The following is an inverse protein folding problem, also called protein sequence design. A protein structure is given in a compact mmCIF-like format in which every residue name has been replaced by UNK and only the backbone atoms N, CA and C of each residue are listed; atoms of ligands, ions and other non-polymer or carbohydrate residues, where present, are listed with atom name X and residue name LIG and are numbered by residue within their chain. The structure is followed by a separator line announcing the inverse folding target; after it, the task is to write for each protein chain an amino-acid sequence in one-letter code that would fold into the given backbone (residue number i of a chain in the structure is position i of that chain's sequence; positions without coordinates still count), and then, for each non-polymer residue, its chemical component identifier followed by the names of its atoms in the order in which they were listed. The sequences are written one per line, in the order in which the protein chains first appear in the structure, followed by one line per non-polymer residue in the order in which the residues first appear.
data_IF_666846037381
#
_entry.id   IF_666846037381
#
_cell.length_a   1.000
_cell.length_b   1.000
_cell.length_c   1.000
_cell.angle_alpha   90.00
_cell.angle_beta   90.00
_cell.angle_gamma   90.00
#
_symmetry.space_group_name_H-M   'P 1'
#
loop_
_entity.id
_entity.type
_entity.pdbx_description
1 polymer ?
#
# COMPACT_ATOMS: atom_id res chain seq x y z
N UNK A 1 10.56 -21.90 6.88
CA UNK A 1 10.96 -21.91 5.47
C UNK A 1 12.26 -20.31 5.38
N UNK A 2 11.33 -19.35 5.75
CA UNK A 2 12.16 -17.86 5.85
C UNK A 2 13.30 -17.65 6.06
N UNK A 3 13.84 -18.28 7.56
CA UNK A 3 15.28 -18.47 8.23
C UNK A 3 15.88 -19.35 7.58
N UNK A 4 15.75 -20.34 6.74
CA UNK A 4 16.87 -21.07 6.22
C UNK A 4 17.77 -20.01 4.67
N UNK A 5 16.42 -19.29 4.19
CA UNK A 5 17.30 -18.65 3.13
C UNK A 5 18.29 -17.57 3.33
N UNK A 6 17.24 -16.52 4.55
CA UNK A 6 18.43 -15.45 5.23
C UNK A 6 19.73 -16.14 5.83
N UNK A 7 19.97 -17.18 6.51
CA UNK A 7 20.70 -17.65 6.67
C UNK A 7 21.58 -18.76 6.13
N UNK A 8 21.54 -18.62 4.65
CA UNK A 8 22.16 -18.85 3.79
C UNK A 8 23.28 -18.48 3.53
N UNK A 9 23.57 -17.13 4.18
CA UNK A 9 24.82 -16.62 3.61
C UNK A 9 24.74 -15.50 2.09
N UNK A 10 23.60 -15.23 1.97
CA UNK A 10 23.29 -14.31 1.13
C UNK A 10 23.22 -12.87 1.97
N UNK A 11 23.82 -11.60 1.21
CA UNK A 11 23.80 -10.52 1.56
C UNK A 11 22.44 -9.86 1.18
N UNK A 12 21.71 -9.82 0.42
CA UNK A 12 20.41 -9.41 0.03
C UNK A 12 19.06 -9.88 0.03
N UNK A 13 18.46 -9.79 0.70
CA UNK A 13 17.06 -10.62 0.50
C UNK A 13 16.00 -10.37 -0.16
N UNK A 14 14.91 -10.76 -0.95
CA UNK A 14 13.89 -10.04 -1.45
C UNK A 14 12.61 -10.89 -0.75
N UNK A 15 11.95 -9.64 -0.41
CA UNK A 15 11.23 -10.39 0.86
C UNK A 15 9.21 -10.17 -0.57
N UNK A 16 8.78 -11.53 -0.84
CA UNK A 16 7.47 -11.14 -1.44
C UNK A 16 6.50 -12.28 -0.98
N UNK A 17 6.66 -12.61 -0.04
CA UNK A 17 5.26 -13.76 1.12
C UNK A 17 4.10 -12.56 1.05
N UNK A 18 3.34 -12.55 1.29
CA UNK A 18 2.30 -12.39 1.55
C UNK A 18 2.03 -11.36 2.88
N UNK A 19 1.96 -9.92 2.50
CA UNK A 19 2.02 -8.50 3.37
C UNK A 19 2.17 -9.11 5.08
N UNK A 20 1.25 -9.87 5.06
CA UNK A 20 1.01 -10.03 6.95
C UNK A 20 2.54 -10.56 7.54
N UNK A 21 3.58 -11.60 6.68
CA UNK A 21 4.56 -12.03 6.98
C UNK A 21 5.64 -10.98 7.32
N UNK A 22 5.72 -10.17 6.20
CA UNK A 22 6.64 -9.12 5.94
C UNK A 22 7.35 -8.74 7.49
N UNK A 23 6.56 -8.12 8.55
CA UNK A 23 7.29 -7.21 9.52
C UNK A 23 7.94 -8.48 10.78
N UNK A 24 7.42 -10.03 10.30
CA UNK A 24 8.41 -10.79 10.69
C UNK A 24 9.68 -11.16 10.05
N UNK A 25 9.69 -11.21 8.84
CA UNK A 25 10.14 -11.70 7.76
C UNK A 25 11.62 -10.22 8.01
N UNK A 26 11.58 -9.15 7.91
CA UNK A 26 11.88 -8.13 8.20
C UNK A 26 12.97 -8.00 9.67
N UNK A 27 12.41 -8.10 9.98
CA UNK A 27 12.87 -8.02 11.29
C UNK A 27 14.05 -8.68 11.45
N UNK A 28 14.14 -10.53 10.91
CA UNK A 28 14.98 -11.32 11.41
C UNK A 28 15.90 -11.06 10.24
N UNK A 29 15.72 -10.75 8.95
CA UNK A 29 16.63 -10.55 8.13
C UNK A 29 17.47 -9.44 8.54
N UNK A 30 16.82 -8.03 9.21
CA UNK A 30 18.01 -7.40 9.91
C UNK A 30 18.62 -7.50 11.10
N UNK A 31 18.21 -8.64 12.05
CA UNK A 31 19.09 -9.20 13.04
C UNK A 31 20.09 -10.12 12.42
N UNK A 32 19.76 -10.36 11.22
CA UNK A 32 21.36 -11.24 10.59
C UNK A 32 22.04 -10.08 9.92
N UNK A 33 21.79 -9.19 9.31
CA UNK A 33 22.21 -8.06 9.00
C UNK A 33 22.09 -8.12 7.62
N UNK A 34 20.97 -8.37 7.54
CA UNK A 34 20.84 -8.62 5.48
C UNK A 34 20.52 -7.37 4.81
N UNK A 35 20.80 -6.72 3.63
CA UNK A 35 20.34 -5.84 3.18
C UNK A 35 18.44 -6.51 2.82
N UNK A 36 17.17 -5.54 2.39
CA UNK A 36 16.11 -5.94 2.14
C UNK A 36 15.66 -5.11 1.21
N UNK A 37 14.98 -5.95 0.07
CA UNK A 37 13.74 -5.19 -1.09
C UNK A 37 12.94 -6.17 -0.44
N UNK A 38 11.68 -5.42 -0.24
CA UNK A 38 10.65 -6.16 0.13
C UNK A 38 9.27 -5.27 -0.67
N UNK A 39 8.60 -6.38 -0.48
CA UNK A 39 7.51 -5.90 -1.74
C UNK A 39 6.17 -5.20 -0.82
N UNK A 40 5.76 -3.81 -1.48
CA UNK A 40 4.13 -3.98 -0.91
C UNK A 40 2.84 -4.47 -0.36
N UNK A 41 2.09 -4.64 -0.15
CA UNK A 41 2.17 -3.39 1.34
C UNK A 41 3.18 -3.95 2.06
N UNK A 42 3.82 -3.40 3.31
CA UNK A 42 4.80 -3.43 3.63
C UNK A 42 4.35 -4.08 5.18
N UNK A 43 3.17 -4.33 5.23
CA UNK A 43 2.11 -4.95 6.66
C UNK A 43 0.93 -4.88 5.92
N UNK A 44 -0.30 -5.40 7.08
CA UNK A 44 -1.62 -5.35 6.97
C UNK A 44 -2.21 -5.00 8.18
N UNK A 45 -2.19 -4.24 8.80
CA UNK A 45 -2.34 -4.00 10.37
C UNK A 45 -1.31 -2.94 10.95
N UNK A 46 -2.04 -2.12 11.70
CA UNK A 46 -1.21 -0.64 12.83
C UNK A 46 -0.10 -1.72 13.21
N UNK A 47 -0.28 -2.76 14.40
CA UNK A 47 0.63 -3.43 14.51
C UNK A 47 2.29 -3.65 13.61
N UNK A 48 1.62 -4.01 12.54
CA UNK A 48 2.88 -4.72 11.62
C UNK A 48 3.07 -3.06 10.98
N UNK A 49 2.56 -2.05 10.91
CA UNK A 49 3.10 -0.91 10.59
C UNK A 49 4.35 -0.45 11.37
N UNK A 50 3.91 -0.26 12.59
CA UNK A 50 4.74 0.33 13.44
C UNK A 50 5.95 -0.35 13.87
N UNK A 51 5.67 -1.88 14.21
CA UNK A 51 7.14 -2.77 13.48
C UNK A 51 7.84 -2.47 12.44
N UNK A 52 7.44 -1.88 11.20
CA UNK A 52 8.48 -1.66 9.84
C UNK A 52 8.96 -0.40 10.36
N UNK A 53 8.07 0.58 10.72
CA UNK A 53 8.37 2.05 11.22
C UNK A 53 10.05 1.82 12.06
N UNK A 54 10.06 1.25 12.63
CA UNK A 54 10.69 0.67 13.69
C UNK A 54 12.44 -0.19 13.52
N UNK A 55 11.75 -1.04 12.46
CA UNK A 55 12.68 -1.74 11.74
C UNK A 55 13.42 -0.72 10.86
N UNK A 56 13.00 0.42 9.77
CA UNK A 56 13.42 1.07 8.80
C UNK A 56 14.54 2.05 9.58
N UNK A 57 14.20 2.49 10.93
CA UNK A 57 14.82 3.30 12.06
C UNK A 57 16.46 2.60 12.10
N UNK A 58 15.93 1.52 12.57
CA UNK A 58 17.28 0.33 12.79
C UNK A 58 18.11 0.03 11.65
N UNK A 59 17.38 -0.60 10.48
CA UNK A 59 18.30 -0.63 9.19
C UNK A 59 19.29 0.72 9.13
N UNK A 60 18.71 1.84 8.98
CA UNK A 60 19.78 3.17 8.63
C UNK A 60 20.72 2.88 10.06
N UNK A 61 20.31 2.84 11.05
CA UNK A 61 21.54 2.70 11.91
C UNK A 61 22.02 1.63 11.85
N UNK A 62 22.11 0.68 11.28
CA UNK A 62 22.94 -0.51 10.87
C UNK A 62 23.10 -0.23 9.66
N UNK A 63 23.26 0.73 9.05
CA UNK A 63 23.74 1.58 7.35
C UNK A 63 23.07 -0.23 6.47
N UNK A 64 21.97 -0.67 6.78
CA UNK A 64 21.62 -1.53 5.77
C UNK A 64 20.69 -1.05 4.44
N UNK A 65 20.70 -1.54 3.34
CA UNK A 65 19.31 -1.50 2.38
C UNK A 65 18.37 -1.82 2.85
N UNK A 66 17.37 -0.77 2.87
CA UNK A 66 15.66 -1.01 3.28
C UNK A 66 14.33 -0.41 2.49
N UNK A 67 14.57 -1.21 1.40
CA UNK A 67 13.76 -0.65 0.07
C UNK A 67 12.43 -1.52 -0.01
N UNK A 68 11.84 -0.84 -0.57
CA UNK A 68 10.19 -1.12 -0.62
C UNK A 68 9.97 -1.28 -2.04
N UNK A 69 9.07 -2.36 -2.69
CA UNK A 69 8.37 -2.37 -3.94
C UNK A 69 7.49 -1.24 -4.29
N UNK A 70 7.37 -0.34 -3.84
CA UNK A 70 6.36 1.01 -4.05
C UNK A 70 7.17 1.53 -5.51
N UNK A 71 6.94 0.24 -7.12
CA UNK A 71 7.90 0.98 -8.22
C UNK A 71 7.21 2.05 -8.83
N UNK A 72 6.11 2.62 -8.49
CA UNK A 72 5.93 4.00 -9.15
C UNK A 72 6.74 5.20 -8.73
N UNK A 73 7.15 4.58 -7.67
CA UNK A 73 8.30 6.35 -6.88
C UNK A 73 9.40 5.77 -7.97
N UNK A 74 10.04 4.67 -8.51
CA UNK A 74 10.94 4.73 -9.23
C UNK A 74 10.71 4.47 -11.01
N UNK A 75 9.70 5.05 -11.57
CA UNK A 75 9.19 5.79 -12.77
C UNK A 75 9.75 6.72 -12.94
N UNK A 76 10.29 7.22 -13.74
CA UNK A 76 11.08 8.26 -14.25
C UNK A 76 10.33 9.31 -14.94
N UNK A 77 8.61 9.13 -15.42
CA UNK A 77 7.81 10.07 -15.45
C UNK A 77 7.20 10.70 -15.00
N UNK A 78 7.09 9.41 -13.48
CA UNK A 78 6.32 9.57 -12.20
C UNK A 78 7.11 10.78 -11.53
N UNK A 79 8.44 10.45 -10.95
CA UNK A 79 9.17 11.32 -10.03
C UNK A 79 9.39 12.68 -10.75
N UNK A 80 9.45 12.95 -12.55
CA UNK A 80 9.87 14.50 -12.70
C UNK A 80 8.19 14.82 -12.37
N UNK A 81 7.05 14.26 -12.74
CA UNK A 81 5.77 15.28 -12.38
C UNK A 81 5.32 15.47 -11.31
N UNK A 82 6.10 14.42 -10.39
CA UNK A 82 5.84 14.63 -8.82
C UNK A 82 6.31 15.65 -8.14
N UNK A 83 7.91 15.22 -8.49
CA UNK A 83 8.70 16.49 -8.58
C UNK A 83 8.25 18.04 -8.62
N UNK A 84 7.95 18.44 -9.82
CA UNK A 84 7.31 19.62 -10.01
C UNK A 84 6.17 20.02 -9.32
N UNK A 85 5.17 18.78 -8.70
CA UNK A 85 4.26 19.43 -8.35
C UNK A 85 4.64 19.81 -6.82
N UNK A 86 5.63 19.35 -6.33
CA UNK A 86 6.43 19.88 -4.82
C UNK A 86 7.00 21.17 -4.76
N UNK A 87 7.42 21.40 -6.36
CA UNK A 87 8.07 22.51 -6.38
C UNK A 87 7.18 23.38 -6.65
N UNK A 88 5.86 23.34 -6.29
CA UNK A 88 4.87 24.12 -6.72
C UNK A 88 3.78 24.63 -8.27
N UNK A 89 4.52 23.46 -9.14
CA UNK A 89 3.91 23.78 -10.51
C UNK A 89 2.16 23.73 -10.63
N UNK A 90 1.90 23.18 -9.88
CA UNK A 90 0.02 23.25 -9.64
C UNK A 90 -0.50 24.52 -8.66
N UNK A 91 0.21 25.25 -7.91
CA UNK A 91 0.24 25.76 -6.54
C UNK A 91 -0.16 25.29 -5.11
N UNK A 92 -0.99 25.61 -4.75
CA UNK A 92 -1.43 25.08 -4.00
C UNK A 92 -2.47 24.21 -3.81
N UNK A 93 -2.14 22.46 -3.28
CA UNK A 93 -2.69 21.02 -3.69
C UNK A 93 -4.05 21.61 -2.77
N UNK A 94 -5.66 21.52 -3.27
CA UNK A 94 -6.45 21.69 -3.24
C UNK A 94 -7.78 20.24 -3.09
N UNK A 95 -7.41 19.46 -4.30
CA UNK A 95 -7.79 18.07 -4.59
C UNK A 95 -7.21 17.56 -5.31
N UNK A 96 -7.79 16.24 -4.95
CA UNK A 96 -6.70 14.80 -5.64
C UNK A 96 -8.61 13.89 -6.18
N UNK A 97 -7.68 13.45 -7.48
CA UNK A 97 -8.84 12.08 -7.20
C UNK A 97 -8.06 11.20 -7.84
N UNK A 98 -8.21 9.82 -7.08
CA UNK A 98 -7.35 8.60 -7.67
C UNK A 98 -8.22 7.37 -7.77
N UNK A 99 -7.92 6.50 -8.56
CA UNK A 99 -8.81 5.53 -8.89
C UNK A 99 -8.06 4.13 -8.83
N UNK A 100 -8.48 2.71 -8.66
CA UNK A 100 -8.05 1.76 -9.15
C UNK A 100 -9.05 0.44 -9.43
N UNK A 101 -9.21 0.45 -10.55
CA UNK A 101 -10.41 -0.03 -10.79
C UNK A 101 -9.92 -1.38 -11.59
N UNK A 102 -10.09 -2.48 -11.29
CA UNK A 102 -9.50 -4.08 -11.78
C UNK A 102 -11.25 -5.00 -11.82
N UNK A 103 -10.57 -6.01 -12.17
CA UNK A 103 -11.29 -7.23 -12.30
C UNK A 103 -11.09 -7.69 -11.00
N UNK A 104 -12.38 -9.27 -10.90
CA UNK A 104 -12.10 -10.25 -9.97
C UNK A 104 -10.58 -10.60 -9.95
N UNK A 105 -10.49 -10.66 -8.56
CA UNK A 105 -9.26 -11.36 -7.94
C UNK A 105 -9.18 -12.83 -8.75
N UNK A 106 -8.12 -12.87 -9.27
CA UNK A 106 -7.75 -14.48 -9.20
C UNK A 106 -7.72 -15.29 -8.05
N UNK A 107 -8.24 -16.36 -8.04
CA UNK A 107 -8.25 -17.13 -7.18
C UNK A 107 -8.07 -18.89 -7.44
N UNK A 108 -7.70 -19.72 -6.80
CA UNK A 108 -7.21 -21.33 -7.04
C UNK A 108 -8.77 -21.81 -6.16
N UNK A 109 -9.09 -23.00 -7.07
CA UNK A 109 -9.97 -23.68 -6.76
C UNK A 109 -9.66 -24.85 -5.44
N UNK A 110 -10.22 -24.42 -4.43
CA UNK A 110 -9.90 -25.80 -3.16
C UNK A 110 -9.79 -27.19 -3.70
N UNK A 111 -8.53 -27.65 -3.42
CA UNK A 111 -8.03 -29.41 -3.86
C UNK A 111 -8.33 -30.29 -2.36
N UNK A 112 -8.75 -31.25 -2.97
CA UNK A 112 -8.90 -32.18 -1.52
C UNK A 112 -7.59 -32.41 -1.26
N UNK A 113 -7.64 -32.79 0.69
CA UNK A 113 -6.48 -33.12 1.37
C UNK A 113 -5.92 -31.65 1.64
N UNK A 114 -6.01 -29.78 1.25
CA UNK A 114 -5.32 -28.82 1.78
C UNK A 114 -6.32 -28.74 3.02
N UNK A 115 -5.24 -28.44 4.15
CA UNK A 115 -5.89 -27.45 5.09
C UNK A 115 -6.18 -26.10 4.98
N UNK A 116 -7.14 -25.50 5.62
CA UNK A 116 -7.81 -24.55 5.85
C UNK A 116 -6.67 -23.37 5.41
N UNK A 117 -5.77 -23.33 6.59
CA UNK A 117 -4.13 -22.49 6.28
C UNK A 117 -3.98 -23.00 4.64
N UNK A 118 -3.23 -24.07 4.30
CA UNK A 118 -2.91 -23.77 2.90
C UNK A 118 -4.03 -23.55 2.07
N UNK A 119 -5.13 -23.62 1.63
CA UNK A 119 -6.40 -23.18 1.24
C UNK A 119 -6.46 -21.71 1.24
N UNK A 120 -5.64 -20.83 2.54
CA UNK A 120 -6.49 -19.35 2.74
C UNK A 120 -4.72 -18.93 2.11
N UNK A 121 -3.77 -19.49 2.49
CA UNK A 121 -2.34 -19.01 1.66
C UNK A 121 -2.35 -19.34 0.17
N UNK A 122 -2.83 -20.20 -0.58
CA UNK A 122 -2.87 -20.10 -2.05
C UNK A 122 -4.04 -19.06 -2.79
N UNK A 123 -4.90 -18.96 -1.62
CA UNK A 123 -5.93 -17.67 -2.26
C UNK A 123 -5.59 -16.17 -1.29
N UNK A 124 -4.18 -15.96 -0.91
CA UNK A 124 -3.72 -14.80 -0.03
C UNK A 124 -4.33 -13.62 0.04
N UNK A 125 -5.03 -13.42 -1.30
CA UNK A 125 -5.21 -12.23 -1.61
C UNK A 125 -7.09 -11.86 -1.46
N UNK A 126 -7.48 -13.00 -1.28
CA UNK A 126 -8.85 -13.06 -0.26
C UNK A 126 -9.18 -13.20 0.87
N UNK A 127 -8.09 -13.08 1.52
CA UNK A 127 -8.18 -13.44 2.95
C UNK A 127 -7.82 -12.23 3.62
N UNK A 128 -8.28 -11.04 4.52
CA UNK A 128 -7.60 -9.52 5.21
C UNK A 128 -6.47 -10.22 5.98
N UNK A 129 -6.65 -10.90 6.97
CA UNK A 129 -5.12 -11.32 7.46
C UNK A 129 -4.16 -11.57 6.58
N UNK A 130 -3.70 -11.87 5.66
CA UNK A 130 -2.92 -12.02 4.71
C UNK A 130 -2.54 -10.91 3.59
N UNK A 131 -3.56 -9.59 3.12
CA UNK A 131 -3.69 -9.13 2.59
C UNK A 131 -3.94 -7.82 2.53
N UNK A 132 -4.56 -7.37 3.88
CA UNK A 132 -4.66 -6.47 3.95
C UNK A 132 -6.08 -5.77 3.78
N UNK A 133 -6.96 -6.65 2.60
CA UNK A 133 -7.84 -6.27 1.49
C UNK A 133 -7.10 -5.68 0.19
N UNK A 134 -7.70 -5.39 -0.53
CA UNK A 134 -7.98 -4.79 -2.14
C UNK A 134 -7.23 -3.65 -2.05
N UNK A 135 -7.82 -2.30 -1.38
CA UNK A 135 -7.13 -1.09 -0.91
C UNK A 135 -5.76 -0.83 -0.72
N UNK A 136 -5.26 -2.21 0.53
CA UNK A 136 -4.22 -1.66 0.96
C UNK A 136 -3.34 -2.70 -0.27
N UNK A 137 -3.75 -3.64 -0.48
CA UNK A 137 -2.80 -4.45 -1.48
C UNK A 137 -2.72 -3.72 -2.47
N UNK A 138 -3.66 -3.39 -3.46
CA UNK A 138 -3.64 -3.09 -5.11
C UNK A 138 -3.27 -1.70 -5.18
N UNK A 139 -4.60 -0.91 -4.62
CA UNK A 139 -4.74 0.32 -4.91
C UNK A 139 -3.51 0.99 -3.72
N UNK A 140 -3.15 0.72 -2.82
CA UNK A 140 -1.79 1.69 -2.40
C UNK A 140 -1.48 2.36 -3.17
N UNK A 141 -0.94 1.87 -4.17
CA UNK A 141 -0.02 2.33 -5.58
C UNK A 141 -0.56 3.67 -5.78
N UNK A 142 -1.77 4.22 -5.93
CA UNK A 142 -2.64 5.35 -6.46
C UNK A 142 -2.74 6.42 -5.01
N UNK A 143 -2.89 5.31 -3.47
CA UNK A 143 -3.09 6.31 -2.35
C UNK A 143 -1.29 6.49 -1.69
N UNK A 144 -0.46 6.08 -2.77
CA UNK A 144 0.97 6.52 -2.35
C UNK A 144 1.26 8.01 -3.50
N UNK A 145 0.65 8.01 -4.36
CA UNK A 145 0.93 8.84 -5.11
C UNK A 145 -0.12 10.07 -4.33
N UNK A 146 -1.40 9.98 -3.89
CA UNK A 146 -1.82 11.33 -3.51
C UNK A 146 -0.88 11.41 -2.07
N UNK A 147 0.00 10.31 -1.13
CA UNK A 147 0.58 10.69 -0.25
C UNK A 147 1.77 11.42 -0.61
N UNK A 148 2.51 11.12 -1.57
CA UNK A 148 3.58 11.78 -2.21
C UNK A 148 3.56 13.06 -2.94
N UNK A 149 2.02 13.70 -3.75
CA UNK A 149 1.86 14.51 -3.77
C UNK A 149 1.46 15.98 -2.11
N UNK A 150 1.52 14.94 -1.52
CA UNK A 150 1.50 16.12 -0.44
C UNK A 150 2.54 16.38 0.22
N UNK A 151 3.94 15.54 -0.40
CA UNK A 151 5.31 15.60 0.42
C UNK A 151 5.63 14.44 1.60
N UNK A 152 5.07 13.82 1.17
CA UNK A 152 4.92 12.18 1.98
C UNK A 152 4.30 12.47 4.00
N UNK A 153 3.53 13.64 3.33
CA UNK A 153 2.57 14.02 4.75
C UNK A 153 0.74 12.86 4.72
N UNK A 154 0.86 12.33 6.08
CA UNK A 154 -0.23 11.48 6.57
C UNK A 154 -1.59 12.85 6.53
N UNK A 155 -2.62 11.70 6.02
CA UNK A 155 -4.13 12.72 6.10
C UNK A 155 -4.49 12.94 7.71
N UNK A 156 -5.08 13.81 7.93
CA UNK A 156 -5.38 13.81 9.41
C UNK A 156 -6.26 13.11 9.56
N UNK A 157 -7.41 12.84 8.47
CA UNK A 157 -8.40 11.40 9.10
C UNK A 157 -8.78 11.25 7.61
N UNK A 158 -9.92 10.15 7.85
CA UNK A 158 -10.32 9.15 6.58
C UNK A 158 -12.15 8.87 7.21
N UNK A 159 -12.60 9.28 5.81
CA UNK A 159 -13.99 8.67 5.98
C UNK A 159 -14.31 8.46 4.53
N UNK A 160 -15.21 7.00 4.87
CA UNK A 160 -15.51 5.86 3.55
C UNK A 160 -17.08 5.43 3.38
N UNK A 161 -17.18 4.53 2.44
CA UNK A 161 -18.09 3.94 2.25
C UNK A 161 -17.25 2.81 1.41
N UNK A 162 -17.92 1.57 1.43
CA UNK A 162 -17.44 0.34 0.80
C UNK A 162 -18.38 -0.93 1.24
N UNK A 163 -17.91 -1.84 0.55
CA UNK A 163 -18.82 -3.28 0.73
C UNK A 163 -18.51 -3.98 -0.17
N UNK A 164 -19.89 -5.31 0.01
CA UNK A 164 -19.69 -6.37 -1.12
C UNK A 164 -20.64 -6.29 -1.92
N UNK A 165 -20.76 -6.17 -3.24
CA UNK A 165 -21.95 -6.45 -4.53
C UNK A 165 -21.66 -7.44 -5.06
N UNK A 166 -20.25 -7.80 -5.40
CA UNK A 166 -20.56 -9.09 -6.82
C UNK A 166 -19.50 -10.27 -5.97
N UNK A 167 -19.02 -10.25 -4.38
CA UNK A 167 -18.39 -11.07 -3.37
C UNK A 167 -18.99 -11.53 -2.84
N UNK A 168 -19.79 -12.49 -3.18
CA UNK A 168 -21.35 -13.33 -2.48
C UNK A 168 -20.38 -14.23 -2.06
N UNK A 169 -19.84 -15.03 -2.17
CA UNK A 169 -19.56 -16.10 -2.11
C UNK A 169 -17.98 -16.24 -0.81
N UNK A 170 -18.01 -16.56 0.71
CA UNK A 170 -16.60 -16.39 1.31
C UNK A 170 -15.89 -17.79 0.91
N UNK A 171 -16.03 -18.79 0.77
CA UNK A 171 -15.36 -19.49 0.14
C UNK A 171 -14.44 -19.31 -1.19
N UNK A 172 -15.25 -18.43 -1.57
CA UNK A 172 -14.52 -17.95 -2.76
C UNK A 172 -13.89 -16.75 -2.87
N UNK A 173 -14.15 -15.71 -2.08
CA UNK A 173 -13.38 -14.17 -1.60
C UNK A 173 -13.20 -13.97 -0.43
N UNK A 174 -13.55 -15.12 0.61
CA UNK A 174 -13.12 -14.81 1.75
C UNK A 174 -13.80 -13.61 2.41
N UNK A 175 -13.25 -12.66 2.97
CA UNK A 175 -13.84 -11.80 3.84
C UNK A 175 -13.02 -10.49 3.54
N UNK A 176 -13.07 -9.88 2.23
CA UNK A 176 -12.31 -9.09 1.65
C UNK A 176 -13.48 -8.39 1.11
N UNK A 177 -13.67 -6.37 1.19
CA UNK A 177 -14.53 -6.09 0.31
C UNK A 177 -14.17 -5.95 -1.07
N UNK A 178 -15.42 -5.84 -2.12
CA UNK A 178 -15.00 -5.59 -3.87
C UNK A 178 -15.34 -4.34 -4.55
N UNK A 179 -15.63 -3.09 -3.39
CA UNK A 179 -14.85 -1.64 -3.58
C UNK A 179 -15.24 -0.80 -2.46
N UNK A 180 -14.47 0.42 -2.21
CA UNK A 180 -14.03 0.93 -1.47
C UNK A 180 -14.37 2.84 -2.42
N UNK A 181 -15.19 3.22 -1.55
CA UNK A 181 -14.75 4.76 -1.77
C UNK A 181 -14.17 5.79 -0.44
N UNK A 182 -13.44 6.60 -0.49
CA UNK A 182 -12.32 7.34 0.48
C UNK A 182 -12.46 8.30 0.36
N UNK A 183 -12.63 9.20 1.33
CA UNK A 183 -12.41 10.75 1.39
C UNK A 183 -10.95 10.57 2.09
N UNK A 184 -10.16 10.93 2.29
CA UNK A 184 -9.18 11.21 3.22
C UNK A 184 -8.74 12.85 3.13
N UNK A 185 -8.40 13.17 4.08
CA UNK A 185 -8.85 14.91 4.44
C UNK A 185 -7.10 14.89 4.72
N UNK A 186 -6.65 16.23 4.18
CA UNK A 186 -5.30 17.29 4.88
C UNK A 186 -5.61 18.22 5.61
N UNK A 187 -5.07 18.80 6.83
CA UNK A 187 -5.53 20.51 6.92
C UNK A 187 -4.27 20.69 6.84
N UNK A 188 -4.50 21.77 6.50
CA UNK A 188 -3.66 23.00 5.95
C UNK A 188 -4.49 24.18 6.39
N UNK A 189 -3.52 25.59 6.07
CA UNK A 189 -3.84 26.96 6.50
C UNK A 189 -4.74 27.64 5.18
N UNK A 190 -4.91 27.11 4.33
CA UNK A 190 -6.13 27.35 3.49
C UNK A 190 -7.75 26.65 3.82
N UNK A 191 -7.38 25.91 4.78
CA UNK A 191 -8.86 25.16 4.71
C UNK A 191 -9.06 23.43 4.02
N UNK A 192 -7.85 23.16 3.64
CA UNK A 192 -7.52 21.48 3.51
C UNK A 192 -8.04 21.28 2.50
N UNK A 193 -6.87 20.36 1.82
CA UNK A 193 -6.76 19.43 0.83
C UNK A 193 -7.78 18.11 1.11
N UNK A 194 -8.12 17.85 0.23
CA UNK A 194 -9.09 16.58 0.08
C UNK A 194 -8.38 15.53 -0.99
N UNK A 195 -8.10 14.37 -0.57
CA UNK A 195 -8.09 12.93 -1.46
C UNK A 195 -9.62 12.23 -1.84
N UNK A 196 -10.05 12.32 -2.97
CA UNK A 196 -10.84 11.14 -3.48
C UNK A 196 -10.38 9.80 -3.87
N UNK A 197 -10.27 8.58 -3.29
CA UNK A 197 -9.94 7.42 -3.56
C UNK A 197 -11.36 6.34 -3.98
N UNK A 198 -11.35 5.97 -5.59
CA UNK A 198 -12.12 4.86 -5.53
C UNK A 198 -11.74 3.90 -5.94
N UNK A 199 -11.96 2.51 -5.91
CA UNK A 199 -11.15 1.38 -5.94
C UNK A 199 -12.74 0.38 -6.27
N UNK A 200 -12.26 -0.61 -6.96
CA UNK A 200 -13.35 -1.80 -7.38
C UNK A 200 -12.50 -3.03 -7.54
N UNK A 201 -12.86 -4.32 -7.31
CA UNK A 201 -12.66 -5.75 -7.97
C UNK A 201 -14.10 -6.83 -9.12
N UNK A 202 -14.43 -5.59 -10.23
CA UNK A 202 -15.87 -5.79 -10.39
C UNK A 202 -15.67 -6.03 -12.05
N UNK A 203 -15.72 -7.52 -12.27
CA UNK A 203 -15.68 -7.60 -13.54
C UNK A 203 -16.73 -6.95 -14.90
N UNK A 204 -16.68 -7.27 -16.25
CA UNK A 204 -17.35 -5.91 -17.38
C UNK A 204 -17.26 -4.16 -16.34
N UNK A 205 -16.67 -3.60 -15.64
CA UNK A 205 -16.86 -2.65 -15.56
C UNK A 205 -15.53 -1.62 -16.48
N UNK A 206 -15.72 -0.42 -16.17
CA UNK A 206 -14.68 0.33 -16.88
C UNK A 206 -13.26 0.17 -15.53
N UNK A 207 -12.67 -0.34 -16.16
CA UNK A 207 -11.12 -0.90 -15.48
C UNK A 207 -9.82 0.31 -15.39
N UNK A 208 -9.04 -0.12 -15.13
CA UNK A 208 -7.33 1.23 -15.03
C UNK A 208 -7.13 1.91 -13.95
N UNK A 209 -6.29 2.38 -14.12
CA UNK A 209 -5.60 3.23 -12.43
C UNK A 209 -5.22 5.06 -12.74
N UNK A 210 -5.60 5.53 -12.24
CA UNK A 210 -5.33 7.29 -12.39
C UNK A 210 -5.12 8.26 -11.18
N UNK A 211 -4.32 9.11 -11.24
CA UNK A 211 -4.23 9.98 -9.83
C UNK A 211 -4.18 11.87 -10.80
N UNK A 212 -4.93 12.20 -10.34
CA UNK A 212 -5.16 13.53 -10.31
C UNK A 212 -4.95 14.63 -9.44
N UNK A 213 -4.48 15.53 -9.64
CA UNK A 213 -3.94 16.55 -8.23
C UNK A 213 -4.68 18.17 -9.07
N UNK A 214 -5.14 18.67 -7.86
CA UNK A 214 -5.89 19.93 -8.63
C UNK A 214 -5.50 21.11 -7.96
N UNK A 215 -4.89 21.61 -8.07
CA UNK A 215 -3.84 23.13 -7.49
C UNK A 215 -4.40 23.98 -7.51
N UNK A 216 -4.35 25.58 -6.84
CA UNK A 216 -4.34 26.79 -6.89
C UNK A 216 -4.12 27.40 -8.78
N UNK A 217 -3.18 27.00 -9.04
CA UNK A 217 -2.30 26.97 -10.55
C UNK A 217 -2.67 26.26 -11.58
N UNK A 218 -2.77 25.51 -11.56
CA UNK A 218 -3.26 24.21 -12.75
C UNK A 218 -3.43 22.74 -12.38
N UNK A 219 -3.55 21.83 -12.66
CA UNK A 219 -3.82 20.60 -12.57
C UNK A 219 -2.84 19.06 -13.30
N UNK A 220 -2.45 18.56 -12.62
CA UNK A 220 -2.17 17.11 -13.00
C UNK A 220 -2.76 15.96 -13.42
N UNK A 221 -2.27 15.27 -14.62
CA UNK A 221 -3.02 13.93 -14.43
C UNK A 221 -1.44 12.77 -14.73
N UNK A 222 -0.98 11.89 -13.97
CA UNK A 222 -0.59 11.39 -13.94
C UNK A 222 -0.64 9.72 -14.65
N UNK A 223 -1.76 9.92 -15.34
CA UNK A 223 -2.24 8.68 -16.19
C UNK A 223 -1.26 8.06 -16.81
N UNK A 224 -1.50 8.58 -18.39
CA UNK A 224 -0.82 8.54 -19.52
C UNK A 224 -0.13 9.05 -19.88
N UNK A 225 0.14 10.95 -19.68
CA UNK A 225 0.63 11.42 -20.53
C UNK A 225 1.14 12.66 -19.58
N UNK A 226 1.38 12.11 -17.91
CA UNK A 226 2.92 12.93 -17.14
C UNK A 226 2.69 14.39 -17.79
N UNK A 227 1.40 14.72 -17.50
CA UNK A 227 0.96 16.53 -17.81
C UNK A 227 0.95 17.11 -16.86
N UNK A 228 1.30 18.66 -16.41
CA UNK A 228 1.32 19.64 -15.81
C UNK A 228 0.00 20.44 -16.97
N UNK A 229 -0.79 20.59 -16.65
CA UNK A 229 -1.78 21.90 -17.36
C UNK A 229 -1.91 23.26 -16.35
N UNK A 230 -1.47 24.29 -16.52
CA UNK A 230 -1.23 25.27 -15.93
C UNK A 230 -2.13 26.41 -16.53
N UNK A 231 -2.52 27.31 -16.00
CA UNK A 231 -3.36 28.63 -16.22
C UNK A 231 -2.67 29.42 -17.51
N UNK A 232 -1.71 29.39 -17.35
CA UNK A 232 -0.25 30.37 -18.21
C UNK A 232 0.81 28.79 -19.28
N UNK A 233 0.73 28.05 -18.33
CA UNK A 233 1.72 26.63 -18.99
C UNK A 233 1.54 25.96 -18.74
N UNK A 234 1.76 24.71 -20.30
CA UNK A 234 0.69 23.77 -20.08
C UNK A 234 2.91 22.94 -20.35
N UNK A 235 3.08 21.89 -18.91
CA UNK A 235 4.05 20.44 -19.48
C UNK A 235 3.67 19.47 -19.56
N UNK A 236 4.82 18.48 -20.36
CA UNK A 236 4.31 17.35 -20.20
C UNK A 236 5.87 16.61 -20.45
N UNK A 237 6.40 15.38 -19.40
CA UNK A 237 7.05 14.71 -19.41
C UNK A 237 7.34 14.26 -21.22
N UNK A 238 8.51 13.95 -21.58
CA UNK A 238 9.36 14.22 -22.43
C UNK A 238 10.49 12.67 -22.71
N UNK A 239 10.84 12.69 -21.43
CA UNK A 239 12.08 12.15 -21.07
C UNK A 239 12.16 10.38 -21.44
N UNK A 240 13.05 9.77 -21.08
CA UNK A 240 12.87 8.36 -21.26
C UNK A 240 11.73 7.46 -20.07
N UNK A 241 11.01 6.52 -20.68
CA UNK A 241 9.70 6.05 -20.17
C UNK A 241 10.62 4.87 -19.86
N UNK A 242 11.23 4.54 -18.47
CA UNK A 242 12.34 3.72 -17.89
C UNK A 242 11.43 2.21 -17.55
N UNK A 243 11.60 1.14 -17.14
CA UNK A 243 10.99 0.15 -16.77
C UNK A 243 11.48 0.31 -15.17
N UNK A 244 10.15 0.77 -14.64
CA UNK A 244 10.41 1.36 -12.86
C UNK A 244 10.63 -0.09 -11.92
N UNK A 245 10.51 -1.21 -12.19
CA UNK A 245 10.76 -2.35 -11.33
C UNK A 245 12.08 -2.84 -11.86
N UNK A 246 12.70 -2.77 -12.69
CA UNK A 246 14.35 -2.98 -12.92
C UNK A 246 15.06 -1.59 -12.26
N UNK A 247 14.39 -0.53 -12.63
CA UNK A 247 15.30 0.42 -12.12
C UNK A 247 15.15 0.65 -10.41
N UNK A 248 13.88 -0.36 -9.90
CA UNK A 248 13.70 0.06 -8.52
C UNK A 248 14.87 -0.75 -8.03
N UNK A 249 15.39 -2.13 -8.35
CA UNK A 249 16.44 -3.05 -8.10
C UNK A 249 17.88 -2.35 -7.83
N UNK A 250 17.86 -1.80 -9.37
CA UNK A 250 19.16 -0.69 -9.82
C UNK A 250 19.78 -0.17 -8.89
N UNK A 251 18.83 0.72 -8.39
CA UNK A 251 19.00 1.75 -7.52
C UNK A 251 19.25 1.06 -5.96
N UNK A 252 18.59 0.58 -5.29
CA UNK A 252 19.10 -0.51 -4.39
C UNK A 252 20.38 -1.27 -4.45
N UNK A 253 20.98 -1.78 -5.43
CA UNK A 253 22.21 -2.52 -6.12
C UNK A 253 22.73 -1.42 -5.51
N UNK A 254 23.23 -0.64 -6.64
CA UNK A 254 23.90 0.87 -6.69
C UNK A 254 23.92 1.51 -5.66
N UNK A 255 23.41 1.78 -4.94
CA UNK A 255 23.09 2.39 -3.33
C UNK A 255 24.15 1.47 -2.11
N UNK A 256 23.99 0.33 -2.16
CA UNK A 256 24.58 -0.80 -1.27
C UNK A 256 26.25 -0.98 -1.83
N UNK A 257 26.19 -0.98 -2.81
CA UNK A 257 28.32 -1.02 -3.26
C UNK A 257 28.56 0.24 -3.08
N UNK A 258 27.40 1.63 -3.05
CA UNK A 258 28.24 2.61 -3.08
C UNK A 258 27.96 3.16 -1.43
N UNK A 259 28.00 2.05 -0.49
CA UNK A 259 27.82 2.35 0.78
C UNK A 259 26.82 3.22 1.61
N UNK A 260 26.19 3.72 0.71
CA UNK A 260 24.79 5.01 1.41
C UNK A 260 23.74 3.96 0.76
N UNK A 261 23.25 2.88 1.56
CA UNK A 261 22.75 2.08 1.01
C UNK A 261 21.19 2.80 1.17
N UNK A 262 20.15 3.03 0.43
CA UNK A 262 18.60 3.00 -0.08
C UNK A 262 17.80 2.50 1.21
N UNK A 263 17.02 3.25 2.08
CA UNK A 263 16.10 3.24 2.48
C UNK A 263 14.48 4.22 2.73
N UNK A 264 13.57 3.57 2.35
CA UNK A 264 12.32 4.39 2.02
C UNK A 264 11.35 3.91 3.21
N UNK A 265 11.81 2.93 3.81
CA UNK A 265 10.99 2.00 4.63
C UNK A 265 9.51 2.74 5.95
N UNK A 266 10.58 4.05 6.29
CA UNK A 266 9.07 4.56 6.64
C UNK A 266 8.31 5.54 5.93
N UNK A 267 8.41 5.77 4.52
CA UNK A 267 7.18 6.28 3.97
C UNK A 267 6.74 5.22 3.51
N UNK A 268 7.13 4.08 2.93
CA UNK A 268 6.70 2.71 2.59
C UNK A 268 5.74 2.43 3.80
N UNK A 269 6.36 2.61 5.30
CA UNK A 269 5.29 2.25 5.79
C UNK A 269 3.92 2.98 6.28
N UNK A 270 4.09 4.37 6.25
CA UNK A 270 2.72 5.77 6.31
C UNK A 270 1.92 5.58 4.86
N UNK A 271 2.82 4.91 3.23
CA UNK A 271 1.63 4.92 2.53
C UNK A 271 1.19 4.04 2.52
N UNK A 272 1.31 2.71 3.20
CA UNK A 272 0.84 1.16 3.81
C UNK A 272 -0.34 1.99 4.92
N UNK A 273 -0.11 2.63 5.83
CA UNK A 273 -1.23 3.15 7.04
C UNK A 273 -2.30 3.87 6.43
N UNK A 274 -1.54 4.90 5.42
CA UNK A 274 -2.96 5.63 4.87
C UNK A 274 -3.70 4.40 4.26
N UNK A 275 -3.39 3.30 3.66
CA UNK A 275 -4.35 2.24 2.68
C UNK A 275 -5.28 1.65 3.63
N UNK A 276 -4.36 1.27 5.07
CA UNK A 276 -5.27 0.63 6.10
C UNK A 276 -5.92 1.23 6.93
N UNK A 277 -6.07 2.76 6.90
CA UNK A 277 -6.65 3.64 7.22
C UNK A 277 -7.60 3.82 6.78
N UNK A 278 -7.89 3.64 5.24
CA UNK A 278 -9.17 4.32 4.29
C UNK A 278 -9.70 2.45 4.54
N UNK A 279 -9.14 1.83 4.99
CA UNK A 279 -10.12 0.22 5.11
C UNK A 279 -10.69 0.01 6.37
N UNK A 280 -10.01 0.59 7.30
CA UNK A 280 -10.25 1.04 8.61
C UNK A 280 -12.20 1.91 8.47
N UNK A 281 -11.73 2.65 8.03
CA UNK A 281 -13.09 3.98 7.75
C UNK A 281 -14.22 3.11 7.19
N UNK A 282 -13.78 2.41 6.21
CA UNK A 282 -15.12 2.28 5.17
C UNK A 282 -15.79 0.63 6.09
N UNK A 283 -14.90 0.30 6.73
CA UNK A 283 -15.51 -1.36 7.32
C UNK A 283 -16.06 -0.69 8.36
N UNK A 284 -16.04 0.18 9.11
CA UNK A 284 -16.38 0.96 10.54
C UNK A 284 -17.78 1.78 10.23
N UNK A 285 -17.36 2.54 8.84
CA UNK A 285 -18.43 3.56 8.58
C UNK A 285 -18.37 4.69 9.52
N UNK A 286 -17.02 4.89 9.85
CA UNK A 286 -16.80 5.98 11.01
C UNK A 286 -15.31 6.88 10.36
N UNK A 287 -15.50 8.38 10.95
CA UNK A 287 -14.64 9.07 10.94
C UNK A 287 -12.93 8.76 11.41
N UNK A 288 -12.54 8.36 11.09
CA UNK A 288 -11.12 7.75 11.90
C UNK A 288 -9.99 8.82 11.71
N UNK A 289 -9.13 9.22 12.70
CA UNK A 289 -7.91 10.07 12.28
C UNK A 289 -6.74 9.06 12.30
N UNK A 290 -5.54 9.66 11.44
CA UNK A 290 -4.54 8.90 10.84
C UNK A 290 -3.65 8.54 12.47
N UNK A 291 -4.07 9.20 13.67
CA UNK A 291 -3.12 9.01 14.99
C UNK A 291 -4.06 7.49 15.70
N UNK A 292 -5.62 7.72 15.21
CA UNK A 292 -6.04 6.39 15.88
C UNK A 292 -5.78 5.66 15.15
N UNK A 293 -6.14 5.23 13.88
CA UNK A 293 -5.97 4.00 12.87
C UNK A 293 -3.87 3.94 13.33
N UNK A 294 -3.23 4.48 13.58
CA UNK A 294 -2.00 4.32 13.63
C UNK A 294 -1.75 3.54 14.82
N UNK A 295 -2.71 3.96 16.07
CA UNK A 295 -2.43 3.19 17.22
C UNK A 295 -3.34 2.18 17.60
N UNK A 296 -3.92 1.83 16.66
CA UNK A 296 -4.87 0.67 16.79
C UNK A 296 -4.09 -0.68 17.47
N UNK A 297 -5.04 -1.30 18.11
CA UNK A 297 -4.59 -2.59 18.82
C UNK A 297 -5.10 -3.66 17.52
N UNK A 298 -5.78 -3.48 16.71
CA UNK A 298 -6.24 -4.43 15.95
C UNK A 298 -5.09 -5.36 15.17
N UNK A 299 -4.84 -6.72 15.46
CA UNK A 299 -3.82 -7.43 15.15
C UNK A 299 -4.51 -8.38 14.56
N UNK A 300 -4.32 -8.67 12.90
CA UNK A 300 -5.23 -9.29 11.93
C UNK A 300 -4.36 -11.03 11.90
N UNK A 301 -3.11 -11.29 12.76
CA UNK A 301 -2.71 -12.45 12.64
C UNK A 301 -3.72 -13.59 13.06
N UNK A 302 -3.82 -14.90 12.75
CA UNK A 302 -4.68 -15.75 13.77
C UNK A 302 -3.69 -16.19 14.88
N UNK A 303 -4.60 -16.38 16.16
CA UNK A 303 -3.86 -16.88 17.00
C UNK A 303 -3.26 -18.61 16.81
N UNK A 304 -3.46 -19.49 16.04
CA UNK A 304 -2.64 -20.79 15.70
C UNK A 304 -2.73 -20.62 14.05
N UNK A 305 -1.22 -20.78 14.01
CA UNK A 305 -1.10 -20.85 12.46
C UNK A 305 -0.18 -22.41 12.14
N UNK A 306 -1.02 -23.64 11.96
CA UNK A 306 -0.33 -24.42 11.72
C UNK A 306 -1.27 -25.44 10.70
N UNK A 307 -0.90 -26.22 10.08
CA UNK A 307 -1.12 -27.03 8.60
C UNK A 307 -1.99 -27.99 8.94
N UNK A 308 -2.83 -27.81 10.57
CA UNK A 308 -3.81 -29.29 11.28
C UNK A 308 -5.05 -28.78 11.93
N UNK A 309 -4.86 -26.98 12.60
CA UNK A 309 -5.80 -26.71 13.15
C UNK A 309 -6.79 -26.05 11.89
N UNK A 310 -7.96 -26.41 12.22
CA UNK A 310 -8.83 -25.35 11.19
C UNK A 310 -8.81 -23.94 11.48
N UNK A 311 -8.66 -23.67 10.50
CA UNK A 311 -8.73 -21.97 10.26
C UNK A 311 -10.05 -20.97 10.24
N UNK A 312 -10.67 -20.50 10.54
CA UNK A 312 -12.09 -20.21 10.26
C UNK A 312 -11.84 -18.90 9.58
N UNK A 313 -12.75 -18.80 8.19
CA UNK A 313 -12.65 -17.39 7.61
C UNK A 313 -13.65 -16.50 8.76
N UNK A 314 -13.14 -15.18 9.25
CA UNK A 314 -13.82 -14.34 9.76
C UNK A 314 -15.07 -13.71 9.33
N UNK A 315 -16.27 -13.39 9.96
CA UNK A 315 -17.05 -12.43 8.99
C UNK A 315 -16.92 -11.22 8.22
N UNK A 316 -17.60 -10.82 7.20
CA UNK A 316 -17.31 -9.74 6.63
C UNK A 316 -17.60 -8.68 7.42
N UNK A 317 -16.60 -7.80 7.64
CA UNK A 317 -16.81 -6.55 7.87
C UNK A 317 -18.06 -5.66 7.64
N UNK A 318 -18.98 -5.24 8.65
CA UNK A 318 -20.17 -4.37 8.48
C UNK A 318 -20.04 -3.05 8.85
N UNK A 319 -20.47 -2.02 8.12
CA UNK A 319 -20.17 -0.65 8.68
C UNK A 319 -21.54 -0.45 9.71
N UNK A 320 -20.98 0.27 10.50
CA UNK A 320 -22.00 0.83 11.48
C UNK A 320 -22.41 -0.28 12.84
N UNK A 321 -21.60 -1.38 12.67
CA UNK A 321 -21.67 -2.43 13.14
C UNK A 321 -20.07 -3.07 13.65
N UNK A 322 -19.38 -3.31 12.50
CA UNK A 322 -17.60 -3.46 13.41
C UNK A 322 -17.25 -2.23 14.01
N UNK A 323 -16.83 -2.77 15.01
CA UNK A 323 -15.97 -1.86 16.04
C UNK A 323 -14.63 -1.73 15.48
N UNK A 324 -14.58 0.01 15.50
CA UNK A 324 -12.94 0.22 15.49
C UNK A 324 -12.43 0.19 16.86
N UNK A 325 -10.89 -0.63 17.02
CA UNK A 325 -10.38 -1.82 17.79
C UNK A 325 -9.05 -0.60 18.02
#
# INVERSE_FOLDING_TARGET
AYKKVIDSGVDVVILTTPPNFRPQHLEYALEKGKHCFFEKPVAVDAPGVRKVIELAKKAKEKNLGFMSGFCWRHHYPKREVFGRILDGAVGDVNAMYSTYNGGEIWKKPREDGWSDLEAQMRNWNAHLWLSGDSIVEQAIHCIDMMQWAMGDKAPTHAEASGGRQVYDDMDKYGNIFDHFAVVYQWENESGGTRGYHYSRQQNGTVGGYEVEVYGSKGYCSAKNRHAILGKEDAWRFRGENNDMYQTEHNELFASIRAGNPFNDGEVAAQSTMVGILGRMAAYTGQKITYEEALNSKQDLTPEHLDWKTPLAVPDVPVPGVTKFI
#
